data_IF_781022466660
#
_entry.id   IF_781022466660
#
_cell.length_a   1.000
_cell.length_b   1.000
_cell.length_c   1.000
_cell.angle_alpha   90.00
_cell.angle_beta   90.00
_cell.angle_gamma   90.00
#
_symmetry.space_group_name_H-M   'P 1'
#
loop_
_entity.id
_entity.type
_entity.pdbx_description
1 polymer ?
#
# COMPACT_ATOMS: atom_id res chain seq x y z
N UNK A 1 3.20 -30.54 16.66
CA UNK A 1 3.13 -31.42 15.29
C UNK A 1 1.57 -30.91 14.52
N UNK A 2 0.39 -30.51 14.57
CA UNK A 2 -0.44 -29.44 13.79
C UNK A 2 0.02 -28.30 13.45
N UNK A 3 0.32 -27.45 14.90
CA UNK A 3 1.00 -26.00 14.33
C UNK A 3 2.72 -25.87 13.68
N UNK A 4 3.55 -27.14 13.68
CA UNK A 4 4.46 -26.95 13.13
C UNK A 4 4.08 -27.59 11.57
N UNK A 5 3.18 -28.22 11.02
CA UNK A 5 2.72 -28.89 9.81
C UNK A 5 2.20 -27.24 9.00
N UNK A 6 1.16 -26.32 10.41
CA UNK A 6 0.86 -25.37 9.32
C UNK A 6 1.59 -24.53 8.84
N UNK A 7 2.88 -24.23 10.05
CA UNK A 7 3.85 -23.09 9.85
C UNK A 7 4.79 -23.94 8.21
N UNK A 8 5.07 -24.72 8.25
CA UNK A 8 5.59 -25.15 7.43
C UNK A 8 4.98 -24.59 5.80
N UNK A 9 3.97 -25.32 6.06
CA UNK A 9 2.84 -25.24 4.63
C UNK A 9 2.63 -23.60 4.46
N UNK A 10 2.86 -22.81 5.28
CA UNK A 10 2.59 -21.49 5.32
C UNK A 10 3.93 -20.86 4.65
N UNK A 11 4.94 -21.26 5.12
CA UNK A 11 6.01 -20.94 4.42
C UNK A 11 6.39 -21.24 3.55
N UNK A 12 6.29 -22.68 3.02
CA UNK A 12 6.26 -23.04 1.80
C UNK A 12 5.56 -22.24 0.61
N UNK A 13 3.84 -22.04 0.85
CA UNK A 13 3.30 -21.04 0.01
C UNK A 13 4.02 -19.83 -0.12
N UNK A 14 4.16 -19.04 1.22
CA UNK A 14 5.16 -17.81 0.54
C UNK A 14 6.63 -17.92 -0.53
N UNK A 15 7.01 -19.17 -0.05
CA UNK A 15 8.11 -19.39 -1.07
C UNK A 15 8.18 -19.35 -2.24
N UNK A 16 6.52 -20.11 -2.41
CA UNK A 16 6.46 -20.41 -4.11
C UNK A 16 5.91 -19.38 -4.32
N UNK A 17 4.77 -18.37 -3.60
CA UNK A 17 4.52 -17.65 -4.11
C UNK A 17 6.01 -16.21 -4.34
N UNK A 18 6.69 -16.42 -3.51
CA UNK A 18 8.41 -15.51 -3.93
C UNK A 18 8.57 -15.54 -4.91
N UNK A 19 8.62 -17.10 -5.65
CA UNK A 19 9.31 -17.42 -6.76
C UNK A 19 8.36 -17.32 -8.04
N UNK A 20 7.18 -17.20 -8.03
CA UNK A 20 6.56 -16.79 -8.95
C UNK A 20 6.85 -15.37 -9.43
N UNK A 21 6.76 -14.61 -7.93
CA UNK A 21 6.85 -13.10 -8.47
C UNK A 21 8.16 -12.37 -9.14
N UNK A 22 9.43 -13.47 -8.75
CA UNK A 22 10.70 -13.29 -9.66
C UNK A 22 10.44 -13.37 -11.14
N UNK A 23 9.59 -14.56 -11.50
CA UNK A 23 9.21 -14.23 -12.60
C UNK A 23 8.91 -13.14 -13.36
N UNK A 24 8.15 -13.10 -12.63
CA UNK A 24 7.41 -11.53 -13.16
C UNK A 24 7.94 -10.65 -12.82
N UNK A 25 9.29 -10.50 -12.28
CA UNK A 25 9.88 -8.98 -12.35
C UNK A 25 9.99 -7.28 -12.77
N UNK A 26 9.95 -7.70 -14.40
CA UNK A 26 9.54 -6.72 -15.12
C UNK A 26 8.32 -6.32 -15.10
N UNK A 27 7.20 -6.89 -14.38
CA UNK A 27 5.98 -6.35 -14.23
C UNK A 27 5.85 -5.81 -12.95
N UNK A 28 6.53 -6.24 -12.32
CA UNK A 28 6.87 -5.45 -10.28
C UNK A 28 7.45 -4.14 -10.86
N UNK A 29 8.61 -4.49 -11.05
CA UNK A 29 9.61 -3.56 -11.71
C UNK A 29 8.16 -1.65 -11.82
N UNK A 30 7.63 -2.48 -12.99
CA UNK A 30 6.51 -1.62 -14.05
C UNK A 30 5.10 -0.90 -12.70
N UNK A 31 5.26 -1.97 -11.95
CA UNK A 31 4.40 -1.78 -10.71
C UNK A 31 4.97 -0.49 -9.46
N UNK A 32 6.53 -0.60 -9.54
CA UNK A 32 6.75 -0.39 -8.73
C UNK A 32 6.91 1.06 -9.01
N UNK A 33 7.47 1.86 -10.60
CA UNK A 33 7.13 2.90 -11.20
C UNK A 33 5.86 3.52 -11.14
N UNK A 34 4.72 2.98 -11.40
CA UNK A 34 3.68 2.96 -11.07
C UNK A 34 3.40 4.68 -9.98
N UNK A 35 3.88 3.67 -8.73
CA UNK A 35 4.08 4.29 -7.44
C UNK A 35 4.59 5.59 -6.98
N UNK A 36 5.64 6.49 -8.32
CA UNK A 36 5.58 7.59 -8.63
C UNK A 36 5.12 8.66 -8.62
N UNK A 37 3.83 8.47 -8.35
CA UNK A 37 2.16 9.73 -8.17
C UNK A 37 2.88 10.63 -7.28
N UNK A 38 3.36 10.12 -6.03
CA UNK A 38 3.83 11.39 -5.05
C UNK A 38 4.79 12.21 -5.34
N UNK A 39 5.42 11.97 -6.02
CA UNK A 39 6.69 12.88 -6.55
C UNK A 39 6.17 14.11 -7.64
N UNK A 40 5.47 13.48 -8.61
CA UNK A 40 4.61 14.41 -9.41
C UNK A 40 4.23 14.97 -8.81
N UNK A 41 2.92 14.71 -7.42
CA UNK A 41 2.79 15.66 -6.51
C UNK A 41 3.57 16.67 -5.83
N UNK A 42 4.16 16.41 -5.55
CA UNK A 42 5.38 17.00 -4.80
C UNK A 42 5.67 18.48 -6.07
N UNK A 43 5.93 18.05 -6.75
CA UNK A 43 6.37 18.81 -8.29
C UNK A 43 5.16 19.96 -8.31
N UNK A 44 4.32 19.43 -8.29
CA UNK A 44 2.85 20.35 -8.63
C UNK A 44 2.96 21.52 -7.29
N UNK A 45 3.02 20.90 -6.33
CA UNK A 45 2.98 22.00 -5.29
C UNK A 45 3.80 22.52 -5.04
N UNK A 46 4.98 22.37 -4.85
CA UNK A 46 6.60 23.13 -5.29
C UNK A 46 6.33 24.29 -6.12
N UNK A 47 6.39 23.83 -7.37
CA UNK A 47 6.14 24.64 -8.48
C UNK A 47 4.57 25.56 -8.56
N UNK A 48 4.28 25.81 -8.02
CA UNK A 48 2.65 26.39 -7.83
C UNK A 48 2.88 27.28 -6.62
N UNK A 49 3.96 27.03 -5.93
CA UNK A 49 3.78 27.84 -4.26
C UNK A 49 2.66 27.50 -3.64
N UNK A 50 1.85 26.17 -3.65
CA UNK A 50 1.04 25.69 -3.10
C UNK A 50 1.60 25.54 -1.60
N UNK A 51 2.70 25.02 -1.25
CA UNK A 51 3.16 24.97 -0.01
C UNK A 51 2.44 26.18 0.89
N UNK A 52 3.22 27.50 0.27
CA UNK A 52 3.10 28.63 1.03
C UNK A 52 1.57 29.09 1.21
N UNK A 53 0.94 28.64 0.72
CA UNK A 53 -0.42 28.59 1.22
C UNK A 53 -1.24 28.36 2.14
N UNK A 54 -0.33 26.83 2.45
CA UNK A 54 -0.35 25.74 3.78
C UNK A 54 0.81 26.31 5.11
N UNK A 55 1.50 26.91 5.10
CA UNK A 55 3.18 27.14 5.60
C UNK A 55 3.89 26.20 5.96
N UNK A 56 4.37 25.54 4.98
CA UNK A 56 4.62 24.14 4.99
C UNK A 56 6.07 24.52 3.93
N UNK A 57 7.46 24.16 4.34
CA UNK A 57 8.65 23.99 3.82
C UNK A 57 8.81 23.22 2.44
N UNK A 58 9.19 23.33 1.72
CA UNK A 58 9.47 22.37 0.64
C UNK A 58 10.36 21.26 0.85
N UNK A 59 10.83 21.93 1.90
CA UNK A 59 11.76 20.15 2.53
C UNK A 59 10.98 19.07 3.72
N UNK A 60 9.82 19.85 4.12
CA UNK A 60 9.06 19.18 4.92
C UNK A 60 7.66 18.33 4.02
N UNK A 61 7.55 19.43 2.48
CA UNK A 61 6.73 18.84 1.85
C UNK A 61 7.38 17.58 1.45
N UNK A 62 8.83 17.74 0.66
CA UNK A 62 9.53 16.55 0.20
C UNK A 62 9.61 15.48 1.14
N UNK A 63 9.73 15.51 1.75
CA UNK A 63 9.48 14.53 3.32
C UNK A 63 8.46 13.30 3.75
N UNK A 64 6.96 14.36 3.59
CA UNK A 64 5.86 14.06 3.17
C UNK A 64 5.50 13.01 2.39
N UNK A 65 5.85 13.54 0.83
CA UNK A 65 5.94 12.57 0.29
C UNK A 65 6.55 11.85 -0.71
N UNK A 66 7.75 11.42 0.02
CA UNK A 66 8.32 10.34 0.15
C UNK A 66 8.04 9.18 1.19
N UNK A 67 7.40 9.31 2.26
CA UNK A 67 6.61 8.92 2.98
C UNK A 67 5.78 8.61 2.26
N UNK A 68 4.62 8.99 1.85
CA UNK A 68 3.97 8.74 0.68
C UNK A 68 3.86 7.40 0.07
N UNK A 69 4.84 7.92 -0.75
CA UNK A 69 5.58 6.77 -1.61
C UNK A 69 5.79 5.01 -0.70
N UNK A 70 6.66 5.34 0.12
CA UNK A 70 6.94 3.99 1.00
C UNK A 70 5.57 3.40 1.55
N UNK A 71 4.58 4.36 2.42
CA UNK A 71 3.58 3.94 2.55
C UNK A 71 2.23 3.39 1.37
N UNK A 72 2.44 3.83 0.37
CA UNK A 72 1.79 3.24 -0.69
C UNK A 72 2.46 2.13 -1.25
N UNK A 73 3.79 1.76 -1.28
CA UNK A 73 4.21 0.59 -2.39
C UNK A 73 3.83 -0.60 -0.84
N UNK A 74 4.08 -0.39 0.16
CA UNK A 74 3.54 -1.52 0.83
C UNK A 74 1.82 -1.62 1.57
N UNK A 75 1.11 -0.79 1.26
CA UNK A 75 -0.15 -0.66 2.02
C UNK A 75 -0.99 -0.89 0.44
N UNK A 76 -0.43 -1.72 -0.56
CA UNK A 76 -1.29 -1.62 -2.20
C UNK A 76 -1.72 -3.20 -1.81
N UNK A 77 -2.74 -3.63 -2.17
CA UNK A 77 -3.32 -4.47 -2.40
C UNK A 77 -4.50 -4.97 -3.28
N UNK A 78 -4.35 -6.13 -4.11
CA UNK A 78 -5.07 -6.35 -5.16
C UNK A 78 -5.89 -7.43 -5.50
N UNK A 79 -6.63 -8.25 -4.18
CA UNK A 79 -7.08 -9.32 -3.34
C UNK A 79 -8.46 -9.59 -4.13
N UNK A 80 -9.45 -8.77 -4.87
CA UNK A 80 -10.23 -8.14 -5.26
C UNK A 80 -10.09 -9.02 -6.87
N UNK A 81 -9.33 -8.55 -7.42
CA UNK A 81 -9.32 -8.76 -8.73
C UNK A 81 -8.66 -10.52 -8.81
N UNK A 82 -7.91 -10.90 -7.96
CA UNK A 82 -7.31 -11.61 -8.40
C UNK A 82 -8.10 -13.05 -7.36
N UNK A 83 -9.05 -12.72 -6.89
CA UNK A 83 -9.87 -13.59 -6.10
C UNK A 83 -11.28 -13.67 -7.31
N UNK A 84 -11.51 -12.56 -7.99
CA UNK A 84 -12.40 -12.58 -8.83
C UNK A 84 -12.36 -13.56 -10.28
N UNK A 85 -11.01 -13.10 -10.76
CA UNK A 85 -10.58 -14.37 -11.79
C UNK A 85 -10.61 -15.47 -11.10
N UNK A 86 -10.11 -16.01 -10.01
CA UNK A 86 -10.14 -17.35 -9.66
C UNK A 86 -11.62 -17.87 -9.64
N UNK A 87 -12.31 -17.04 -9.19
CA UNK A 87 -13.91 -18.06 -8.86
C UNK A 87 -14.67 -17.81 -10.50
N UNK A 88 -14.61 -16.62 -11.39
CA UNK A 88 -14.42 -17.14 -12.66
C UNK A 88 -14.19 -18.14 -13.23
N UNK A 89 -12.60 -18.50 -12.88
CA UNK A 89 -12.34 -19.80 -13.68
C UNK A 89 -12.29 -21.25 -13.18
N UNK A 90 -13.37 -20.77 -11.68
CA UNK A 90 -14.15 -22.11 -11.11
C UNK A 90 -12.45 -22.33 -10.43
N UNK A 91 -11.61 -21.66 -10.21
CA UNK A 91 -10.38 -22.40 -8.98
C UNK A 91 -10.51 -22.03 -7.54
N UNK A 92 -11.51 -21.17 -7.17
CA UNK A 92 -11.93 -21.15 -5.72
C UNK A 92 -12.57 -22.75 -5.41
N UNK A 93 -13.01 -23.40 -6.21
CA UNK A 93 -13.66 -24.42 -5.71
C UNK A 93 -12.59 -25.54 -4.77
N UNK A 94 -11.36 -25.89 -5.90
CA UNK A 94 -10.46 -26.35 -5.56
C UNK A 94 -9.55 -26.44 -4.33
N UNK A 95 -9.96 -24.42 -4.20
CA UNK A 95 -8.66 -24.19 -2.96
C UNK A 95 -9.99 -24.26 -1.80
N UNK A 96 -11.18 -24.57 -1.52
CA UNK A 96 -12.00 -24.89 -0.87
C UNK A 96 -11.97 -26.39 0.31
N UNK A 97 -11.47 -26.98 -0.98
CA UNK A 97 -10.83 -28.52 -0.98
C UNK A 97 -9.68 -28.40 0.32
N UNK A 98 -9.04 -27.65 0.24
CA UNK A 98 -7.58 -27.82 0.57
C UNK A 98 -7.28 -27.08 2.60
N UNK A 99 -6.66 -28.20 2.59
CA UNK A 99 -6.38 -28.10 4.22
C UNK A 99 -6.02 -26.70 5.07
N UNK A 100 -6.20 -25.57 4.09
CA UNK A 100 -5.88 -24.04 4.14
C UNK A 100 -6.80 -23.05 3.99
N UNK A 101 -7.04 -22.25 4.31
CA UNK A 101 -8.42 -21.14 4.05
C UNK A 101 -7.56 -20.37 3.31
N UNK A 102 -8.40 -20.50 1.86
CA UNK A 102 -7.95 -19.74 0.21
C UNK A 102 -7.37 -17.99 0.34
N UNK A 103 -7.80 -18.03 1.49
CA UNK A 103 -7.36 -16.19 1.92
C UNK A 103 -5.67 -16.32 2.23
N UNK A 104 -5.13 -17.49 3.14
CA UNK A 104 -3.81 -17.25 3.33
C UNK A 104 -3.04 -17.49 2.21
N UNK A 105 -3.28 -17.96 0.64
CA UNK A 105 -3.20 -17.56 -0.42
C UNK A 105 -2.62 -16.06 -0.85
N UNK A 106 -3.80 -15.85 -1.02
CA UNK A 106 -3.71 -14.89 -1.12
C UNK A 106 -2.56 -13.68 -0.43
N UNK A 107 -3.38 -13.66 0.64
CA UNK A 107 -2.06 -13.05 1.73
C UNK A 107 -0.89 -12.70 1.44
N UNK A 108 0.04 -14.52 1.27
CA UNK A 108 1.23 -14.97 0.63
C UNK A 108 1.41 -14.61 -0.11
N UNK A 109 0.52 -14.21 -1.52
CA UNK A 109 0.99 -13.45 -2.43
C UNK A 109 1.12 -12.49 -2.30
N UNK A 110 0.66 -11.18 -1.96
CA UNK A 110 0.78 -10.22 -1.53
C UNK A 110 2.08 -9.46 -0.87
N UNK A 111 2.37 -10.71 0.71
CA UNK A 111 3.93 -10.45 0.80
C UNK A 111 4.90 -10.63 0.08
N UNK A 112 4.34 -11.76 -1.02
CA UNK A 112 5.66 -12.09 -1.52
C UNK A 112 6.22 -10.86 -2.48
N UNK A 113 5.07 -10.44 -3.24
CA UNK A 113 5.06 -9.02 -3.68
C UNK A 113 5.61 -7.88 -2.90
N UNK A 114 5.24 -7.39 -1.85
CA UNK A 114 5.99 -6.45 -1.18
C UNK A 114 7.66 -6.47 -1.10
N UNK A 115 8.17 -7.90 -0.78
CA UNK A 115 9.06 -8.16 -0.52
C UNK A 115 10.08 -8.36 -1.80
N UNK A 116 9.66 -8.59 -3.23
CA UNK A 116 9.82 -8.39 -4.78
C UNK A 116 10.10 -6.72 -4.81
N UNK A 117 8.91 -5.98 -4.36
CA UNK A 117 8.79 -4.67 -5.02
C UNK A 117 9.88 -3.57 -3.84
N UNK A 118 10.26 -4.41 -3.09
CA UNK A 118 10.86 -3.73 -1.58
C UNK A 118 12.38 -3.00 -2.26
N UNK A 119 13.57 -3.81 -2.97
CA UNK A 119 15.06 -3.49 -3.57
C UNK A 119 14.64 -1.88 -4.88
N UNK A 120 13.23 -2.56 -6.03
CA UNK A 120 12.57 -1.09 -6.88
C UNK A 120 12.52 0.30 -6.00
N UNK A 121 11.40 0.04 -5.01
CA UNK A 121 11.25 0.67 -4.02
C UNK A 121 12.71 1.66 -3.44
N UNK A 122 13.60 1.32 -2.91
CA UNK A 122 14.78 1.56 -2.14
C UNK A 122 15.54 2.64 -3.47
N UNK A 123 15.71 1.57 -4.93
CA UNK A 123 16.66 2.73 -5.84
C UNK A 123 15.62 3.82 -6.29
N UNK A 124 14.37 3.57 -6.36
CA UNK A 124 13.52 5.03 -6.76
C UNK A 124 14.15 6.25 -5.46
N UNK A 125 13.64 5.57 -4.11
CA UNK A 125 13.98 6.52 -3.20
C UNK A 125 15.71 7.02 -2.71
N UNK A 126 16.69 6.27 -3.26
CA UNK A 126 18.20 6.67 -4.03
C UNK A 126 17.97 7.78 -5.05
N UNK A 127 17.15 7.87 -6.17
CA UNK A 127 17.54 8.65 -6.90
C UNK A 127 16.44 10.03 -6.47
N UNK A 128 15.36 10.00 -5.82
CA UNK A 128 14.62 11.01 -5.17
C UNK A 128 16.02 11.48 -4.17
N UNK A 129 16.56 10.92 -3.49
CA UNK A 129 17.04 11.87 -2.66
C UNK A 129 18.63 12.54 -3.16
N UNK A 130 19.12 12.11 -4.60
CA UNK A 130 20.02 12.90 -5.76
C UNK A 130 19.06 14.03 -6.23
N UNK A 131 17.88 13.96 -6.27
CA UNK A 131 17.63 14.90 -7.17
C UNK A 131 17.40 15.97 -6.14
N UNK A 132 16.92 15.73 -4.32
CA UNK A 132 16.20 16.60 -3.48
C UNK A 132 17.63 16.19 -2.14
N UNK A 133 18.51 16.96 -2.21
CA UNK A 133 19.79 16.19 -1.34
C UNK A 133 19.41 16.68 -0.01
N UNK A 134 18.89 18.17 -0.05
CA UNK A 134 18.07 18.61 1.27
C UNK A 134 16.69 17.62 2.59
N UNK A 135 16.55 17.68 1.51
CA UNK A 135 15.53 16.11 1.93
C UNK A 135 15.85 15.00 3.13
N UNK A 136 17.39 14.99 2.75
CA UNK A 136 17.88 13.73 3.58
C UNK A 136 17.60 14.04 5.07
N UNK A 137 16.94 13.07 5.77
CA UNK A 137 16.98 12.92 7.49
C UNK A 137 16.95 11.72 7.67
N UNK A 138 17.73 11.58 9.60
CA UNK A 138 17.59 10.33 9.78
C UNK A 138 16.64 10.60 10.61
N UNK A 139 15.86 9.30 10.63
CA UNK A 139 14.47 9.35 11.52
C UNK A 139 15.17 8.83 12.82
N UNK A 140 14.07 9.40 13.98
CA UNK A 140 14.59 8.23 15.19
C UNK A 140 14.31 7.05 14.86
N UNK A 141 14.76 6.06 15.75
CA UNK A 141 15.19 4.71 15.52
C UNK A 141 13.66 4.10 15.89
N UNK A 142 12.89 5.02 16.88
CA UNK A 142 11.02 4.93 17.89
C UNK A 142 10.14 4.86 16.45
N UNK A 143 10.59 6.27 15.88
CA UNK A 143 9.69 6.73 15.07
C UNK A 143 9.91 5.58 13.85
N UNK A 144 11.09 5.57 13.04
CA UNK A 144 11.10 4.18 12.15
C UNK A 144 10.31 3.16 12.44
N UNK A 145 10.51 2.55 13.37
CA UNK A 145 9.75 0.94 13.89
C UNK A 145 8.59 1.20 13.92
N UNK A 146 8.26 2.52 14.61
CA UNK A 146 6.56 2.79 14.75
C UNK A 146 6.07 2.74 13.34
N UNK A 147 6.50 3.85 12.21
CA UNK A 147 5.88 3.57 10.95
C UNK A 147 5.74 2.63 10.10
N UNK A 148 6.93 1.30 10.91
CA UNK A 148 6.77 -0.09 9.47
C UNK A 148 6.01 -0.39 10.48
N UNK A 149 5.45 -0.26 11.74
CA UNK A 149 4.40 -1.40 12.27
C UNK A 149 3.02 -1.17 11.67
N UNK A 150 2.99 0.58 11.70
CA UNK A 150 1.67 1.49 11.50
C UNK A 150 1.63 0.82 9.39
N UNK A 151 2.73 0.96 8.72
CA UNK A 151 2.26 0.92 7.50
C UNK A 151 1.84 -0.57 7.49
N UNK A 152 2.43 -1.73 7.85
CA UNK A 152 1.98 -3.22 8.37
C UNK A 152 0.49 -3.23 8.48
N UNK A 153 0.16 -2.60 9.74
CA UNK A 153 -1.05 -2.21 10.25
C UNK A 153 -2.38 -2.09 8.71
N UNK A 154 -1.86 -0.78 8.37
CA UNK A 154 -2.63 -0.52 6.96
C UNK A 154 -2.80 -1.45 5.90
N UNK A 155 -1.80 -2.65 5.98
CA UNK A 155 -1.60 -3.71 4.85
C UNK A 155 -2.89 -4.51 5.07
N UNK A 156 -2.56 -4.76 6.56
CA UNK A 156 -3.85 -5.54 7.10
C UNK A 156 -4.88 -5.30 7.34
N UNK A 157 -5.45 -3.93 7.33
CA UNK A 157 -6.72 -3.44 7.05
C UNK A 157 -7.14 -3.41 5.70
N UNK A 158 -6.18 -2.88 5.12
CA UNK A 158 -6.90 -3.22 3.66
C UNK A 158 -6.92 -4.81 3.05
N UNK A 159 -6.22 -5.57 3.43
CA UNK A 159 -6.28 -6.56 2.97
C UNK A 159 -7.51 -7.30 3.49
N UNK A 160 -7.61 -6.90 5.11
CA UNK A 160 -9.29 -7.54 5.01
C UNK A 160 -10.22 -7.00 4.47
N UNK A 161 -10.35 -5.23 4.19
CA UNK A 161 -11.57 -4.95 3.26
C UNK A 161 -11.70 -5.46 2.03
N UNK A 162 -10.41 -5.69 1.59
CA UNK A 162 -10.19 -5.93 -0.06
C UNK A 162 -10.82 -7.33 0.31
N UNK A 163 -10.27 -8.18 1.19
CA UNK A 163 -11.25 -9.58 1.07
C UNK A 163 -12.63 -9.74 1.18
N UNK A 164 -13.30 -8.83 1.96
CA UNK A 164 -14.89 -8.24 2.14
C UNK A 164 -15.38 -8.03 1.04
N UNK A 165 -14.45 -7.38 0.93
CA UNK A 165 -15.79 -6.94 -1.24
C UNK A 165 -15.20 -8.20 -2.21
N UNK A 166 -13.88 -8.60 -2.02
CA UNK A 166 -13.85 -10.30 -3.05
C UNK A 166 -15.02 -10.93 -2.84
N UNK A 167 -15.58 -11.24 -1.37
CA UNK A 167 -16.44 -11.79 -1.28
C UNK A 167 -17.78 -11.92 -1.50
N UNK A 168 -18.14 -10.31 -2.14
CA UNK A 168 -18.80 -10.18 -3.00
C UNK A 168 -18.94 -10.64 -3.94
N UNK A 169 -17.98 -11.30 -4.79
CA UNK A 169 -18.03 -11.69 -6.00
C UNK A 169 -18.88 -13.22 -6.08
N UNK A 170 -19.45 -13.78 -4.93
CA UNK A 170 -20.30 -14.92 -5.05
C UNK A 170 -21.60 -14.63 -5.00
N UNK A 171 -22.11 -13.23 -5.18
CA UNK A 171 -23.58 -12.48 -5.38
C UNK A 171 -23.35 -11.36 -6.34
N UNK A 172 -22.31 -10.77 -7.22
CA UNK A 172 -21.79 -10.27 -7.81
C UNK A 172 -21.22 -10.63 -9.00
N UNK A 173 -21.12 -11.01 -10.31
CA UNK A 173 -20.02 -11.23 -11.24
C UNK A 173 -19.15 -10.66 -10.81
N UNK A 174 -18.61 -9.27 -10.88
CA UNK A 174 -18.38 -7.98 -10.81
C UNK A 174 -17.83 -7.25 -9.61
N UNK A 175 -17.34 -7.87 -8.51
CA UNK A 175 -16.32 -6.73 -7.54
C UNK A 175 -15.70 -6.05 -7.20
N UNK A 176 -14.63 -5.88 -8.26
CA UNK A 176 -13.81 -5.41 -9.22
C UNK A 176 -14.38 -3.66 -9.08
N UNK A 177 -15.56 -3.72 -9.80
CA UNK A 177 -16.66 -2.87 -10.07
C UNK A 177 -16.61 -1.74 -8.69
N UNK A 178 -16.57 -2.70 -7.77
CA UNK A 178 -17.01 -1.85 -6.37
C UNK A 178 -15.82 -1.42 -5.75
N UNK A 179 -14.49 -2.29 -6.09
CA UNK A 179 -13.34 -1.93 -5.81
C UNK A 179 -13.18 -0.26 -6.54
N UNK A 180 -13.21 -0.36 -7.71
CA UNK A 180 -12.98 0.85 -8.64
C UNK A 180 -13.44 2.28 -7.87
N UNK A 181 -15.02 1.92 -7.53
CA UNK A 181 -15.78 3.07 -7.32
C UNK A 181 -15.00 3.39 -5.92
N UNK A 182 -14.47 2.49 -4.95
CA UNK A 182 -14.08 2.93 -3.78
C UNK A 182 -12.52 3.59 -3.73
N UNK A 183 -11.63 3.25 -4.75
CA UNK A 183 -10.57 3.40 -4.90
C UNK A 183 -10.24 5.13 -5.38
N UNK A 184 -11.31 5.51 -6.40
CA UNK A 184 -11.36 7.00 -5.91
C UNK A 184 -11.09 7.98 -4.91
N UNK A 185 -12.44 7.53 -4.30
CA UNK A 185 -12.16 8.42 -2.81
C UNK A 185 -11.20 7.81 -1.94
N UNK A 186 -10.71 7.03 -1.91
CA UNK A 186 -9.61 6.19 -1.70
C UNK A 186 -8.57 7.37 -1.96
N UNK A 187 -7.77 7.36 -3.00
CA UNK A 187 -7.14 8.15 -3.57
C UNK A 187 -6.97 9.50 -3.16
N UNK A 188 -7.67 10.43 -3.14
CA UNK A 188 -8.06 11.74 -2.27
C UNK A 188 -8.00 11.91 -0.92
N UNK A 189 -8.55 10.85 -0.47
CA UNK A 189 -8.19 10.32 1.59
C UNK A 189 -7.18 10.28 2.25
N UNK A 190 -6.77 9.76 1.10
CA UNK A 190 -5.41 8.97 1.25
C UNK A 190 -4.21 9.77 1.66
N UNK A 191 -4.09 11.22 1.02
CA UNK A 191 -3.05 11.91 1.52
C UNK A 191 -1.87 12.21 0.33
N UNK A 192 -2.11 11.31 -0.99
CA UNK A 192 -1.30 10.81 -1.86
C UNK A 192 -1.67 11.92 -2.41
N UNK A 193 -2.36 12.66 -3.25
CA UNK A 193 -2.49 14.06 -4.33
C UNK A 193 -2.16 15.52 -3.44
N UNK A 194 -2.72 15.27 -2.56
CA UNK A 194 -2.60 16.83 -1.44
C UNK A 194 -2.39 16.08 0.03
N UNK A 195 -1.42 17.12 1.03
CA UNK A 195 -1.33 16.92 1.98
C UNK A 195 -2.50 17.35 2.70
N UNK A 196 -2.82 16.01 3.95
CA UNK A 196 -3.94 16.09 5.25
C UNK A 196 -4.41 17.26 5.80
N UNK A 197 -3.05 18.55 5.58
CA UNK A 197 -3.43 19.42 5.74
C UNK A 197 -3.98 20.37 5.50
N UNK A 198 -3.83 20.68 4.11
CA UNK A 198 -4.40 21.41 3.17
C UNK A 198 -5.60 21.67 2.90
N UNK A 199 -6.62 20.39 3.37
CA UNK A 199 -7.99 19.88 3.74
C UNK A 199 -8.55 20.64 4.59
N UNK A 200 -9.82 21.40 4.48
CA UNK A 200 -10.79 22.58 5.13
C UNK A 200 -10.95 21.42 6.67
N UNK A 201 -10.65 21.64 7.98
CA UNK A 201 -11.07 21.09 9.09
C UNK A 201 -12.34 20.34 8.98
N UNK A 202 -13.34 20.29 8.69
CA UNK A 202 -14.55 19.17 8.91
C UNK A 202 -14.10 17.96 7.42
N UNK A 203 -13.44 18.69 6.54
CA UNK A 203 -13.04 17.18 5.95
C UNK A 203 -12.28 16.49 6.63
N UNK A 204 -11.33 17.47 7.31
CA UNK A 204 -10.23 16.34 7.76
C UNK A 204 -10.61 15.23 9.27
N UNK A 205 -11.62 15.95 10.01
CA UNK A 205 -12.77 14.90 10.85
C UNK A 205 -12.72 13.46 10.16
N UNK A 206 -13.45 13.53 8.76
CA UNK A 206 -13.88 12.46 8.60
C UNK A 206 -12.82 11.84 7.90
N UNK A 207 -11.80 12.39 7.21
CA UNK A 207 -10.06 11.54 7.06
C UNK A 207 -9.79 11.16 8.17
N UNK A 208 -9.95 11.48 9.65
CA UNK A 208 -8.99 11.17 10.62
C UNK A 208 -10.11 9.62 10.73
N UNK A 209 -11.37 9.48 10.91
CA UNK A 209 -12.26 8.69 10.55
C UNK A 209 -11.86 7.57 10.10
N UNK A 210 -11.36 7.45 8.80
CA UNK A 210 -11.09 6.75 7.53
C UNK A 210 -9.82 5.96 7.88
N UNK A 211 -10.12 4.11 8.08
CA UNK A 211 -9.09 3.43 8.04
C UNK A 211 -7.55 3.52 7.37
N UNK A 212 -7.78 4.63 5.81
CA UNK A 212 -6.75 5.22 5.36
C UNK A 212 -5.80 5.68 5.87
N UNK A 213 -6.55 7.00 6.54
CA UNK A 213 -5.48 8.15 6.98
C UNK A 213 -5.24 7.60 8.27
N UNK A 214 -5.30 6.78 9.20
CA UNK A 214 -4.33 6.07 9.91
C UNK A 214 -3.20 5.89 9.93
N UNK A 215 -3.10 5.44 8.78
CA UNK A 215 -1.79 4.71 8.16
C UNK A 215 -0.78 5.58 7.54
N UNK A 216 -1.19 6.45 7.45
CA UNK A 216 -0.77 8.48 6.60
C UNK A 216 -0.42 9.48 7.53
N UNK A 217 -0.75 9.63 8.70
CA UNK A 217 -0.94 10.64 9.27
C UNK A 217 -0.16 10.75 10.49
N UNK A 218 0.41 9.54 11.15
CA UNK A 218 0.64 9.44 12.80
C UNK A 218 2.16 9.21 12.32
N UNK A 219 2.68 9.39 11.19
CA UNK A 219 4.12 9.08 10.98
C UNK A 219 4.75 10.71 10.83
N UNK A 220 3.48 11.43 10.57
CA UNK A 220 4.26 13.14 10.09
C UNK A 220 3.87 14.04 11.81
N UNK A 221 2.84 13.48 13.06
CA UNK A 221 2.64 14.10 14.15
C UNK A 221 3.55 13.66 15.18
N UNK A 222 5.09 13.14 14.72
CA UNK A 222 5.80 12.75 16.01
C UNK A 222 7.23 13.42 15.53
N UNK A 223 7.36 14.55 14.39
CA UNK A 223 8.75 14.79 13.89
C UNK A 223 8.31 16.38 14.64
#
# INVERSE_FOLDING_TARGET
>A
MISDLINHKIFTLLKVQYSNMLEYRVEIALWAISGIIPFFMLNIWTNNNLNESINISDIMLSRYFLCAFFVRQFSVVWVVFSFEEDSLMGKVSPYLIQPLNPFFRYFAQHLAEQITRFPFALIIAFFFFIFNPESIWVPNIGVLFLSIISTFLSFLIQFLIQSIVACLCFWTEKASSIERLLFIPTLFLSGLLAPVVSFPDYVKSWIYLTPVSYTHLRAHETS
#
